data_IF_763625628753
#
_entry.id   IF_763625628753
#
_cell.length_a   1.000
_cell.length_b   1.000
_cell.length_c   1.000
_cell.angle_alpha   90.00
_cell.angle_beta   90.00
_cell.angle_gamma   90.00
#
_symmetry.space_group_name_H-M   'P 1'
#
loop_
_entity.id
_entity.type
_entity.pdbx_description
1 polymer ?
#
# COMPACT_ATOMS: atom_id res chain seq x y z
N UNK A 1 -7.92 -4.07 4.57
CA UNK A 1 -6.55 -4.16 4.73
C UNK A 1 -6.63 -6.07 4.23
N UNK A 2 -5.61 -6.81 3.56
CA UNK A 2 -4.97 -8.06 3.69
C UNK A 2 -4.59 -8.62 5.03
N UNK A 3 -4.23 -10.04 4.89
CA UNK A 3 -3.74 -10.29 6.60
C UNK A 3 -2.19 -10.35 6.74
N UNK A 4 -2.11 -10.41 7.72
CA UNK A 4 -0.73 -9.89 8.04
C UNK A 4 0.31 -10.76 7.23
N UNK A 5 0.14 -11.98 6.75
CA UNK A 5 1.06 -12.81 6.31
C UNK A 5 0.90 -12.41 4.72
N UNK A 6 -0.07 -11.83 4.03
CA UNK A 6 -0.03 -10.93 2.70
C UNK A 6 0.60 -10.03 2.76
N UNK A 7 0.88 -9.19 3.87
CA UNK A 7 1.24 -7.73 3.98
C UNK A 7 3.07 -7.72 4.10
N UNK A 8 3.25 -9.08 4.75
CA UNK A 8 4.72 -9.37 4.92
C UNK A 8 5.56 -10.44 3.68
N UNK A 9 4.54 -10.75 2.83
CA UNK A 9 4.86 -11.12 1.40
C UNK A 9 5.57 -9.92 0.52
N UNK A 10 4.47 -8.85 0.23
CA UNK A 10 4.54 -7.87 -0.43
C UNK A 10 5.34 -7.25 -0.26
N UNK A 11 6.11 -6.46 1.45
CA UNK A 11 6.56 -6.06 2.08
C UNK A 11 7.86 -6.45 1.23
N UNK A 12 8.50 -8.28 1.77
CA UNK A 12 9.30 -9.18 1.15
C UNK A 12 10.15 -8.65 -0.53
N UNK A 13 8.72 -8.45 -1.59
CA UNK A 13 8.69 -8.26 -2.68
C UNK A 13 9.31 -7.02 -3.11
N UNK A 14 8.53 -5.86 -2.07
CA UNK A 14 8.85 -4.53 -2.82
C UNK A 14 10.69 -4.43 -2.27
N UNK A 15 10.94 -4.93 -0.82
CA UNK A 15 12.01 -4.12 -0.33
C UNK A 15 13.06 -5.32 0.27
N UNK A 16 12.75 -6.57 -0.13
CA UNK A 16 13.68 -7.98 0.56
C UNK A 16 13.44 -8.10 1.63
N UNK A 17 12.33 -7.12 2.66
CA UNK A 17 12.25 -7.31 4.24
C UNK A 17 10.82 -7.45 4.22
N UNK A 18 10.39 -8.18 5.31
CA UNK A 18 9.12 -7.98 5.47
C UNK A 18 8.67 -7.57 6.38
N UNK A 19 9.44 -5.91 7.17
CA UNK A 19 9.15 -5.02 7.58
C UNK A 19 7.82 -5.34 8.99
N UNK A 20 8.19 -6.33 10.02
CA UNK A 20 7.18 -6.88 10.67
C UNK A 20 6.54 -6.13 11.72
N UNK A 21 7.49 -5.74 12.48
CA UNK A 21 7.58 -5.08 13.65
C UNK A 21 7.07 -3.44 13.14
N UNK A 22 7.31 -2.78 11.99
CA UNK A 22 6.44 -1.81 11.23
C UNK A 22 5.04 -1.65 11.00
N UNK A 23 4.94 -2.90 10.21
CA UNK A 23 3.73 -3.33 10.26
C UNK A 23 3.01 -2.73 11.66
N UNK A 24 3.16 -3.97 12.34
CA UNK A 24 2.48 -3.99 13.72
C UNK A 24 2.37 -2.59 14.44
N UNK A 25 3.14 -2.03 14.22
CA UNK A 25 3.40 -0.70 14.66
C UNK A 25 2.24 0.51 14.00
N UNK A 26 2.20 0.17 13.00
CA UNK A 26 1.32 1.19 12.20
C UNK A 26 -0.27 0.42 12.85
N UNK A 27 -0.85 -0.47 12.45
CA UNK A 27 -1.70 -1.59 12.45
C UNK A 27 -2.20 -1.83 13.99
N UNK A 28 -1.16 -2.11 14.65
CA UNK A 28 -1.50 -2.72 15.96
C UNK A 28 -0.68 -2.23 17.17
N UNK A 29 -0.98 -0.73 17.32
CA UNK A 29 -0.21 0.10 18.49
C UNK A 29 -0.98 0.44 19.90
N UNK A 30 -2.39 0.04 19.82
CA UNK A 30 -3.27 0.53 20.35
C UNK A 30 -2.62 0.46 22.29
N UNK A 31 -1.35 -0.04 22.67
CA UNK A 31 -1.08 -0.41 23.95
C UNK A 31 -0.11 0.79 24.38
N UNK A 32 0.43 0.97 23.07
CA UNK A 32 1.26 2.57 23.65
C UNK A 32 0.74 3.40 22.85
N UNK A 33 -0.03 3.65 22.15
CA UNK A 33 -0.36 5.29 21.74
C UNK A 33 -2.18 5.46 21.78
N UNK A 34 -2.45 4.58 22.36
CA UNK A 34 -4.14 4.82 22.42
C UNK A 34 -4.82 3.84 21.36
N UNK A 35 -6.15 4.58 21.23
CA UNK A 35 -7.28 3.93 20.56
C UNK A 35 -6.69 4.32 19.20
N UNK A 36 -6.94 5.67 18.91
CA UNK A 36 -6.15 6.75 17.67
C UNK A 36 -4.84 5.94 16.85
N UNK A 37 -4.23 5.36 17.81
CA UNK A 37 -2.85 4.91 17.12
C UNK A 37 -2.97 4.84 15.93
N UNK A 38 -3.74 4.14 15.09
CA UNK A 38 -3.90 3.93 13.62
C UNK A 38 -4.22 5.41 12.57
N UNK A 39 -5.10 6.61 13.16
CA UNK A 39 -4.74 7.80 12.49
C UNK A 39 -3.94 8.57 12.73
N UNK A 40 -3.32 8.57 14.30
CA UNK A 40 -1.95 8.93 13.86
C UNK A 40 -0.63 8.34 13.60
N UNK A 41 -0.71 7.57 13.23
CA UNK A 41 0.77 6.63 12.41
C UNK A 41 0.31 7.13 11.11
N UNK A 42 -0.89 7.04 10.65
CA UNK A 42 -1.34 7.24 9.18
C UNK A 42 -0.95 8.65 8.61
N UNK A 43 -1.10 9.56 10.08
CA UNK A 43 -0.77 10.79 9.18
C UNK A 43 0.55 11.27 8.96
N UNK A 44 0.92 11.81 7.78
CA UNK A 44 1.84 12.19 7.50
C UNK A 44 2.44 13.57 8.07
N UNK A 45 3.40 13.79 9.19
CA UNK A 45 3.81 14.48 10.44
C UNK A 45 5.79 14.02 9.84
N UNK A 46 6.30 15.54 10.09
CA UNK A 46 7.90 15.38 10.20
C UNK A 46 8.20 14.19 11.56
N UNK A 47 7.32 14.43 12.08
CA UNK A 47 7.67 13.82 13.58
C UNK A 47 7.62 12.05 13.45
N UNK A 48 6.61 11.57 12.33
CA UNK A 48 6.09 10.60 12.84
C UNK A 48 6.96 9.97 11.53
N UNK A 49 7.58 10.64 10.42
CA UNK A 49 8.48 10.47 9.30
C UNK A 49 10.22 9.89 9.97
N UNK A 50 10.23 11.11 10.99
CA UNK A 50 11.44 10.99 11.52
C UNK A 50 11.26 9.87 12.50
N UNK A 51 10.58 9.04 13.22
CA UNK A 51 10.55 8.26 14.42
C UNK A 51 10.42 6.97 13.87
N UNK A 52 9.99 6.58 12.33
CA UNK A 52 10.07 5.26 11.24
C UNK A 52 11.29 5.19 10.75
N UNK A 53 12.00 6.74 10.46
CA UNK A 53 13.52 6.39 10.07
C UNK A 53 14.06 5.75 10.95
N UNK A 54 14.23 6.38 12.25
CA UNK A 54 14.89 5.94 13.63
C UNK A 54 14.75 4.77 14.04
N UNK A 55 13.54 4.10 13.85
CA UNK A 55 13.07 3.28 14.84
C UNK A 55 12.81 1.86 13.56
N UNK A 56 12.62 2.12 12.77
CA UNK A 56 12.92 1.12 11.81
C UNK A 56 13.56 0.57 11.00
N UNK A 57 14.68 1.62 9.98
CA UNK A 57 15.56 0.92 9.36
C UNK A 57 15.70 2.06 8.21
N UNK A 58 15.90 3.10 8.72
CA UNK A 58 15.98 4.38 7.24
C UNK A 58 14.72 5.00 6.38
N UNK A 59 15.70 5.21 5.26
CA UNK A 59 14.56 5.39 4.34
C UNK A 59 13.77 4.33 3.89
N UNK A 60 14.21 3.20 3.73
CA UNK A 60 13.63 2.34 3.27
C UNK A 60 12.39 2.10 3.99
N UNK A 61 12.40 2.08 5.54
CA UNK A 61 11.19 1.96 6.19
C UNK A 61 10.14 2.92 6.18
N UNK A 62 10.79 4.00 5.60
CA UNK A 62 9.96 5.50 5.44
C UNK A 62 9.17 4.62 4.30
N UNK A 63 9.73 4.88 3.02
CA UNK A 63 8.72 4.62 1.96
C UNK A 63 7.79 3.21 2.05
N UNK A 64 7.99 2.15 2.78
CA UNK A 64 7.34 1.38 2.94
C UNK A 64 5.88 1.52 3.96
N UNK A 65 6.36 2.65 5.08
CA UNK A 65 5.38 3.33 5.93
C UNK A 65 4.22 4.05 5.09
N UNK A 66 4.76 4.55 4.12
CA UNK A 66 3.97 5.78 3.01
C UNK A 66 3.35 4.86 2.13
N UNK A 67 4.00 3.49 1.76
CA UNK A 67 2.87 2.88 0.58
C UNK A 67 1.79 2.00 1.32
N UNK A 68 2.30 1.71 2.70
CA UNK A 68 1.03 0.97 3.49
C UNK A 68 0.18 1.76 4.06
N UNK A 69 0.20 3.36 4.14
CA UNK A 69 -0.40 4.44 4.43
C UNK A 69 -1.43 4.61 3.36
N UNK A 70 -0.78 5.15 1.79
CA UNK A 70 -1.42 4.68 0.68
C UNK A 70 -2.62 3.79 -0.04
N UNK A 71 -1.82 2.77 0.46
CA UNK A 71 -2.87 1.46 0.51
C UNK A 71 -3.62 1.49 1.01
N UNK A 72 -3.84 1.99 2.29
CA UNK A 72 -4.88 1.96 3.39
C UNK A 72 -5.90 2.73 3.25
N UNK A 73 -5.28 3.84 2.30
CA UNK A 73 -6.54 5.45 1.73
C UNK A 73 -6.70 4.72 0.45
N UNK A 74 -6.52 3.82 0.17
CA UNK A 74 -7.00 3.33 -1.46
C UNK A 74 -8.23 2.25 -1.16
N UNK A 75 -7.71 1.53 0.11
CA UNK A 75 -8.55 0.25 0.06
C UNK A 75 -10.14 1.41 0.72
N UNK A 76 -10.18 2.27 1.62
CA UNK A 76 -11.01 3.27 1.84
C UNK A 76 -11.83 3.79 1.09
N UNK A 77 -11.25 3.98 0.18
CA UNK A 77 -11.72 5.08 -1.22
C UNK A 77 -12.34 3.79 -1.93
N UNK A 78 -11.89 2.80 -2.18
CA UNK A 78 -12.88 1.84 -2.59
C UNK A 78 -13.46 1.34 -2.16
N UNK A 79 -13.77 1.07 -0.95
CA UNK A 79 -14.93 0.43 0.37
C UNK A 79 -16.02 1.72 0.16
N UNK A 80 -15.79 3.18 0.16
CA UNK A 80 -16.55 4.20 0.50
C UNK A 80 -17.79 4.55 -0.77
N UNK A 81 -18.25 3.24 -1.68
CA UNK A 81 -19.16 3.52 -2.37
C UNK A 81 -18.44 4.57 -3.27
N UNK A 82 -16.96 4.72 -3.63
CA UNK A 82 -16.90 5.13 -4.89
C UNK A 82 -18.21 5.06 -5.73
N UNK A 83 -19.21 5.64 -6.15
CA UNK A 83 -21.00 5.56 -7.26
C UNK A 83 -20.44 5.60 -8.57
N UNK A 84 -19.83 4.00 -8.94
CA UNK A 84 -19.72 4.16 -10.65
C UNK A 84 -20.91 3.60 -10.58
N UNK A 85 -22.08 4.59 -11.68
CA UNK A 85 -22.85 3.98 -12.14
C UNK A 85 -22.76 3.01 -12.97
N UNK A 86 -21.59 2.07 -13.13
CA UNK A 86 -21.29 1.39 -13.85
C UNK A 86 -21.59 0.04 -13.71
N UNK A 87 -22.53 -0.46 -14.40
CA UNK A 87 -23.27 -1.82 -14.46
C UNK A 87 -22.24 -2.90 -13.87
N UNK A 88 -22.85 -3.68 -12.94
CA UNK A 88 -22.74 -4.58 -11.79
C UNK A 88 -21.18 -5.52 -12.44
N UNK A 89 -20.77 -5.35 -13.06
CA UNK A 89 -19.16 -6.44 -13.81
C UNK A 89 -17.88 -5.66 -14.31
N UNK A 90 -17.94 -4.34 -13.81
CA UNK A 90 -16.58 -3.72 -14.18
C UNK A 90 -16.16 -3.46 -12.54
N UNK A 91 -14.90 -4.00 -13.43
CA UNK A 91 -13.44 -3.48 -12.11
C UNK A 91 -12.70 -2.61 -12.59
N UNK A 92 -12.56 -1.66 -11.71
CA UNK A 92 -11.47 -0.76 -11.61
C UNK A 92 -10.07 -0.72 -11.42
N UNK A 93 -9.31 -0.97 -12.09
CA UNK A 93 -7.89 -1.04 -12.66
C UNK A 93 -7.24 0.45 -12.21
N UNK A 94 -6.57 0.27 -11.40
CA UNK A 94 -5.54 1.72 -11.04
C UNK A 94 -3.92 1.20 -11.56
N UNK A 95 -2.99 1.69 -12.37
CA UNK A 95 -2.26 1.83 -12.73
C UNK A 95 -1.13 2.62 -12.35
N UNK A 96 -0.19 2.33 -11.61
CA UNK A 96 0.40 3.30 -10.71
C UNK A 96 2.16 3.33 -11.63
N UNK A 97 2.96 4.12 -12.23
CA UNK A 97 3.97 3.63 -12.58
C UNK A 97 5.16 4.93 -11.89
N UNK A 98 6.05 4.86 -11.38
CA UNK A 98 7.20 5.20 -10.66
C UNK A 98 8.16 5.20 -11.46
N UNK A 99 8.48 6.49 -11.98
CA UNK A 99 9.99 6.88 -12.87
C UNK A 99 10.58 6.97 -11.77
N UNK A 100 12.02 6.58 -12.29
CA UNK A 100 13.41 6.65 -11.42
C UNK A 100 13.55 8.57 -11.12
N UNK A 101 13.02 9.19 -11.51
CA UNK A 101 12.94 10.91 -11.12
C UNK A 101 11.51 11.26 -10.18
N UNK A 102 10.76 10.61 -9.66
CA UNK A 102 10.48 10.21 -9.02
C UNK A 102 8.61 10.76 -9.33
N UNK A 103 8.99 10.89 -10.40
CA UNK A 103 7.39 10.99 -10.92
C UNK A 103 6.66 9.65 -10.69
N UNK A 104 5.19 9.79 -10.44
CA UNK A 104 4.01 8.51 -10.56
C UNK A 104 3.53 8.97 -11.46
N UNK A 105 3.03 8.15 -12.73
CA UNK A 105 2.26 7.96 -13.88
C UNK A 105 1.29 7.18 -13.44
N UNK A 106 -0.20 7.78 -13.27
CA UNK A 106 -2.01 7.44 -12.82
C UNK A 106 -2.26 6.82 -14.23
N UNK A 107 -2.99 6.11 -14.18
CA UNK A 107 -4.01 5.49 -15.51
C UNK A 107 -5.05 4.77 -15.06
N UNK A 108 -5.84 4.57 -15.20
CA UNK A 108 -7.46 4.31 -15.36
C UNK A 108 -7.99 3.61 -16.09
N UNK A 109 -8.16 2.22 -16.13
CA UNK A 109 -8.96 1.81 -16.94
C UNK A 109 -10.27 0.77 -16.50
N UNK A 110 -11.08 1.10 -17.18
CA UNK A 110 -12.45 -0.31 -17.21
C UNK A 110 -12.31 -1.33 -17.54
N UNK A 111 -12.38 -2.46 -16.56
CA UNK A 111 -11.85 -4.10 -17.02
C UNK A 111 -13.10 -4.64 -16.70
N UNK A 112 -13.21 -5.92 -17.69
CA UNK A 112 -13.99 -7.26 -17.11
C UNK A 112 -13.47 -7.90 -16.40
N UNK A 113 -14.33 -8.55 -15.27
CA UNK A 113 -13.71 -10.09 -14.50
C UNK A 113 -13.01 -10.27 -15.46
N UNK A 114 -13.62 -11.05 -16.46
CA UNK A 114 -12.54 -11.94 -17.17
C UNK A 114 -11.41 -11.95 -18.20
N UNK A 115 -10.73 -10.21 -18.48
CA UNK A 115 -10.06 -9.58 -18.42
C UNK A 115 -8.96 -9.34 -17.75
N UNK A 116 -9.34 -9.23 -16.34
CA UNK A 116 -8.48 -9.69 -15.22
C UNK A 116 -7.87 -10.92 -15.14
N UNK A 117 -8.53 -11.70 -14.88
CA UNK A 117 -8.40 -13.20 -15.16
C UNK A 117 -7.48 -13.48 -16.30
N UNK A 118 -7.40 -13.06 -17.84
CA UNK A 118 -6.73 -13.38 -18.35
C UNK A 118 -5.04 -12.60 -18.89
N UNK A 119 -5.48 -10.81 -17.83
CA UNK A 119 -4.54 -10.25 -17.70
C UNK A 119 -3.34 -11.26 -16.41
N UNK A 120 -3.22 -12.69 -17.19
CA UNK A 120 -1.93 -13.12 -16.04
C UNK A 120 -0.95 -12.43 -16.40
N UNK A 121 -0.81 -11.28 -15.09
CA UNK A 121 0.65 -10.35 -14.85
C UNK A 121 1.66 -11.14 -15.13
N UNK A 122 2.17 -11.25 -16.18
CA UNK A 122 3.37 -11.87 -16.03
C UNK A 122 4.55 -11.17 -15.86
N UNK A 123 4.55 -10.79 -14.65
CA UNK A 123 5.89 -10.55 -14.04
C UNK A 123 6.94 -11.32 -14.88
N UNK A 124 7.41 -10.68 -15.82
CA UNK A 124 8.49 -11.28 -16.35
C UNK A 124 9.36 -10.74 -15.45
N UNK A 125 10.15 -11.46 -14.76
CA UNK A 125 11.23 -11.45 -13.86
C UNK A 125 12.49 -9.96 -14.73
N UNK A 126 12.59 -9.16 -14.22
CA UNK A 126 13.60 -7.86 -14.81
C UNK A 126 14.94 -8.77 -14.47
N UNK A 127 15.52 -10.25 -14.77
CA UNK A 127 16.91 -10.24 -14.72
C UNK A 127 17.95 -8.90 -14.55
N UNK A 128 18.45 -9.39 -13.13
CA UNK A 128 19.78 -8.26 -13.43
C UNK A 128 20.59 -8.53 -13.96
#
# INVERSE_FOLDING_TARGET
MPKWETHFALSIQRTGRPYKELHIWIDNNKNERGVDHRAENHAYTTAVKDFVFKKFGGAEAVSEWLFHVALDHLDTLMMNEWNFTSPAKQTNLLHFGFKKNGYIFFAEEEVTEEQMEKEDFAWEEVEK
#
